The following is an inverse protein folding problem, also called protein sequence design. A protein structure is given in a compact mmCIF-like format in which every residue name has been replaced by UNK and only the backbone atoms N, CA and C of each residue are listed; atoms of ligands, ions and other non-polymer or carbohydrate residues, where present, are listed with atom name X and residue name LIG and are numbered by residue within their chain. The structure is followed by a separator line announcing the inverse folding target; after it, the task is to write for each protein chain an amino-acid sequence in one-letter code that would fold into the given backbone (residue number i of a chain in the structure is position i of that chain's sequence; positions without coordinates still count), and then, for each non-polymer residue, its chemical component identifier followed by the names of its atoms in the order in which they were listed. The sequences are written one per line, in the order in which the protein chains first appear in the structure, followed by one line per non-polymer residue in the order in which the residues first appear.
data_IF_464232434597
#
_entry.id   IF_464232434597
#
_cell.length_a   1.000
_cell.length_b   1.000
_cell.length_c   1.000
_cell.angle_alpha   90.00
_cell.angle_beta   90.00
_cell.angle_gamma   90.00
#
_symmetry.space_group_name_H-M   'P 1'
#
loop_
_entity.id
_entity.type
_entity.pdbx_description
1 polymer ?
#
# COMPACT_ATOMS: atom_id res chain seq x y z
N UNK A 1 -0.71 8.42 -0.42
CA UNK A 1 0.71 9.34 -0.18
C UNK A 1 1.02 10.08 -1.78
N UNK A 2 1.75 11.31 -1.65
CA UNK A 2 1.55 12.34 -2.43
C UNK A 2 3.09 11.86 -3.20
N UNK A 3 3.72 11.43 -4.02
CA UNK A 3 4.86 11.44 -4.74
C UNK A 3 5.46 12.58 -4.93
N UNK A 4 6.88 12.83 -5.19
CA UNK A 4 7.30 13.95 -5.98
C UNK A 4 7.08 14.28 -6.85
N UNK A 5 6.87 15.56 -7.95
CA UNK A 5 6.43 15.70 -8.80
C UNK A 5 7.06 14.70 -9.96
N UNK A 6 6.57 14.17 -11.10
CA UNK A 6 6.55 13.08 -12.23
C UNK A 6 7.06 11.89 -11.75
N UNK A 7 6.78 11.25 -10.30
CA UNK A 7 7.75 10.05 -9.60
C UNK A 7 6.21 9.11 -9.17
N UNK A 8 4.66 9.47 -9.22
CA UNK A 8 4.20 8.35 -9.07
C UNK A 8 3.93 7.14 -9.18
N UNK A 9 4.44 7.16 -10.91
CA UNK A 9 4.32 5.91 -11.63
C UNK A 9 5.37 5.00 -10.86
N UNK A 10 6.45 4.94 -10.27
CA UNK A 10 7.60 4.35 -9.60
C UNK A 10 7.43 4.16 -8.10
N UNK A 11 6.68 5.18 -7.68
CA UNK A 11 6.23 4.98 -6.15
C UNK A 11 5.14 3.69 -6.02
N UNK A 12 4.67 3.92 -7.69
CA UNK A 12 3.18 3.07 -7.33
C UNK A 12 3.85 1.56 -7.81
N UNK A 13 4.55 1.31 -8.77
CA UNK A 13 5.63 0.16 -8.74
C UNK A 13 5.99 -0.38 -7.67
N UNK A 14 6.75 0.51 -6.72
CA UNK A 14 7.36 -0.30 -5.99
C UNK A 14 6.13 -0.91 -4.57
N UNK A 15 4.90 -0.24 -4.62
CA UNK A 15 4.06 -0.29 -3.91
C UNK A 15 3.18 -1.67 -4.39
N UNK A 16 2.80 -2.03 -5.73
CA UNK A 16 2.46 -3.12 -6.50
C UNK A 16 3.88 -4.68 -5.96
N UNK A 17 4.91 -4.03 -6.02
CA UNK A 17 5.61 -5.35 -5.69
C UNK A 17 5.42 -5.83 -4.37
N UNK A 18 5.20 -4.97 -3.25
CA UNK A 18 5.44 -5.29 -1.69
C UNK A 18 3.41 -5.31 -2.01
N UNK A 19 2.93 -5.13 -2.36
CA UNK A 19 1.44 -6.02 -2.98
C UNK A 19 1.56 -7.13 -3.20
N UNK A 20 2.30 -7.94 -3.98
CA UNK A 20 2.49 -9.61 -4.31
C UNK A 20 3.16 -9.72 -3.04
N UNK A 21 4.07 -9.60 -2.76
CA UNK A 21 4.78 -10.11 -1.58
C UNK A 21 4.01 -10.32 -0.26
N UNK A 22 2.53 -9.44 -0.16
CA UNK A 22 1.69 -9.62 0.82
C UNK A 22 0.61 -10.79 0.43
N UNK A 23 0.52 -11.46 -0.79
CA UNK A 23 -0.32 -12.33 -0.88
C UNK A 23 0.03 -13.92 -0.31
N UNK A 24 1.01 -14.00 0.19
CA UNK A 24 1.64 -14.49 1.16
C UNK A 24 1.23 -14.60 2.80
N UNK A 25 0.75 -13.14 3.28
CA UNK A 25 0.66 -12.94 4.50
C UNK A 25 -1.08 -13.41 4.81
N UNK A 26 -1.08 -14.28 5.61
CA UNK A 26 -2.72 -13.94 5.68
C UNK A 26 -3.32 -13.20 6.67
N UNK A 27 -2.75 -12.53 7.74
CA UNK A 27 -3.12 -11.27 8.09
C UNK A 27 -3.50 -10.09 7.29
N UNK A 28 -2.80 -10.03 6.32
CA UNK A 28 -3.46 -9.18 4.77
C UNK A 28 -4.76 -9.48 4.03
N UNK A 29 -5.72 -8.92 4.58
CA UNK A 29 -6.92 -9.56 3.50
C UNK A 29 -7.08 -8.71 2.76
N UNK A 30 -6.54 -7.33 2.34
CA UNK A 30 -6.88 -6.70 1.63
C UNK A 30 -5.53 -5.58 1.28
N UNK A 31 -4.94 -5.40 0.43
CA UNK A 31 -3.60 -4.68 0.04
C UNK A 31 -3.96 -3.75 -1.72
N UNK A 32 -5.12 -2.63 -1.49
CA UNK A 32 -5.29 -2.06 -3.03
C UNK A 32 -4.26 -0.48 -3.03
N UNK A 33 -3.44 -0.56 -4.21
CA UNK A 33 -2.73 0.31 -5.05
C UNK A 33 -3.99 0.92 -5.89
N UNK A 34 -4.43 2.38 -5.52
CA UNK A 34 -4.87 2.78 -6.68
C UNK A 34 -4.37 4.40 -6.82
N UNK A 35 -4.28 4.80 -7.99
CA UNK A 35 -4.01 6.09 -8.46
C UNK A 35 -4.91 6.65 -8.76
N UNK A 36 -4.93 8.01 -7.98
CA UNK A 36 -5.74 8.98 -8.15
C UNK A 36 -5.79 9.95 -9.76
N UNK A 37 -7.47 9.87 -10.21
CA UNK A 37 -7.39 10.02 -11.62
C UNK A 37 -6.82 11.09 -12.41
N UNK A 38 -7.17 12.28 -11.75
CA UNK A 38 -6.37 13.58 -11.47
C UNK A 38 -5.06 14.20 -11.30
N UNK A 39 -5.06 13.40 -10.55
CA UNK A 39 -3.82 13.42 -9.60
C UNK A 39 -2.26 12.21 -9.51
N UNK A 40 -1.89 11.83 -11.25
CA UNK A 40 -1.07 10.71 -11.13
C UNK A 40 0.35 10.94 -10.08
N UNK A 41 0.35 11.77 -9.39
CA UNK A 41 1.60 11.75 -8.39
C UNK A 41 1.14 11.50 -7.05
N UNK A 42 -0.76 11.07 -7.13
CA UNK A 42 -0.98 10.72 -6.12
C UNK A 42 -1.37 9.06 -5.95
N UNK A 43 -1.05 8.60 -5.03
CA UNK A 43 -1.21 6.64 -4.56
C UNK A 43 -1.96 6.91 -3.76
N UNK A 44 -3.17 6.24 -3.34
CA UNK A 44 -3.74 5.33 -2.09
C UNK A 44 -3.70 4.30 -2.23
N UNK A 45 -3.61 3.49 -0.88
CA UNK A 45 -3.17 2.50 -0.59
C UNK A 45 -4.57 2.14 0.37
N UNK A 46 -5.10 1.29 0.00
CA UNK A 46 -6.41 0.64 1.10
C UNK A 46 -6.02 -0.77 1.66
N UNK A 47 -5.73 -0.37 2.92
CA UNK A 47 -5.18 -1.96 3.52
C UNK A 47 -6.58 -2.59 4.58
N UNK A 48 -6.78 -3.72 4.21
CA UNK A 48 -7.75 -4.64 5.43
C UNK A 48 -6.31 -5.52 6.04
N UNK A 49 -6.67 -5.58 7.70
CA UNK A 49 -5.78 -6.00 8.25
C UNK A 49 -6.92 -7.41 9.13
N UNK A 50 -6.16 -8.21 9.36
CA UNK A 50 -7.40 -9.24 10.17
C UNK A 50 -7.34 -8.81 11.59
N UNK A 51 -6.25 -7.59 12.06
CA UNK A 51 -6.06 -7.18 13.47
C UNK A 51 -4.43 -6.41 13.56
N UNK A 52 -4.53 -5.37 14.41
CA UNK A 52 -3.91 -4.71 14.42
C UNK A 52 -1.85 -5.28 14.72
N UNK A 53 -1.99 -6.58 15.24
CA UNK A 53 -0.84 -7.46 15.94
C UNK A 53 -0.46 -8.01 14.01
N UNK A 54 -1.15 -8.61 13.32
CA UNK A 54 -0.86 -8.77 11.58
C UNK A 54 -0.31 -7.82 11.52
N UNK A 55 -0.54 -6.38 11.58
CA UNK A 55 -0.34 -5.29 10.74
C UNK A 55 1.31 -5.00 11.23
N UNK A 56 1.31 -5.09 12.62
CA UNK A 56 2.65 -4.60 13.20
C UNK A 56 3.47 -5.30 13.27
N UNK A 57 2.89 -6.80 13.28
CA UNK A 57 4.29 -7.70 12.73
C UNK A 57 5.05 -8.04 11.00
N UNK A 58 4.17 -6.94 9.97
CA UNK A 58 4.92 -6.81 8.84
C UNK A 58 5.04 -5.55 8.90
N UNK A 59 4.83 -4.60 9.78
CA UNK A 59 5.69 -3.06 9.41
C UNK A 59 7.04 -3.85 10.15
N UNK A 60 7.11 -4.41 11.25
CA UNK A 60 8.61 -4.63 11.82
C UNK A 60 9.48 -5.50 10.80
N UNK A 61 8.86 -6.45 10.07
CA UNK A 61 9.38 -7.60 8.90
C UNK A 61 10.08 -6.01 8.14
N UNK A 62 9.41 -5.19 7.81
CA UNK A 62 9.95 -4.29 6.90
C UNK A 62 10.76 -3.13 6.80
N UNK A 63 10.88 -2.87 8.65
CA UNK A 63 11.33 -1.47 9.18
C UNK A 63 12.33 -1.30 8.65
N UNK A 64 13.20 -0.23 7.90
CA UNK A 64 14.45 0.13 7.78
C UNK A 64 14.91 -0.90 6.78
N UNK A 65 14.17 -1.83 5.38
CA UNK A 65 14.52 -2.01 5.31
C UNK A 65 14.95 -1.62 3.52
N UNK A 66 15.35 -1.84 2.79
CA UNK A 66 15.93 -1.07 1.15
C UNK A 66 14.30 -0.84 0.71
N UNK A 67 13.86 -1.73 0.52
CA UNK A 67 12.64 -1.55 -0.43
C UNK A 67 11.57 -0.53 0.50
N UNK A 68 11.47 -0.31 1.62
CA UNK A 68 10.73 0.79 2.23
C UNK A 68 11.42 2.05 2.12
N UNK A 69 12.87 1.75 2.31
CA UNK A 69 13.88 3.10 1.95
C UNK A 69 13.45 4.08 0.57
N UNK A 70 13.32 2.90 -0.61
CA UNK A 70 13.29 3.54 -1.49
C UNK A 70 11.60 4.17 -2.16
N UNK A 71 10.72 3.09 -1.47
CA UNK A 71 9.37 4.10 -1.45
C UNK A 71 9.79 5.64 -0.66
N UNK A 72 9.94 5.55 0.48
CA UNK A 72 9.89 6.91 1.07
C UNK A 72 10.77 7.48 0.56
N UNK A 73 11.98 7.39 0.08
CA UNK A 73 12.38 8.24 -0.76
C UNK A 73 11.39 9.21 -2.07
N UNK A 74 10.64 8.58 -2.29
CA UNK A 74 9.69 8.89 -3.48
C UNK A 74 8.48 9.28 -3.18
N UNK A 75 8.33 9.93 -1.35
CA UNK A 75 7.26 10.39 -0.76
C UNK A 75 7.45 11.76 -0.86
N UNK A 76 6.57 12.40 -1.39
CA UNK A 76 6.47 14.11 -0.73
C UNK A 76 6.06 14.19 0.38
N UNK A 77 4.75 13.90 0.67
CA UNK A 77 3.99 13.76 1.85
C UNK A 77 3.05 12.39 1.78
N UNK A 78 2.66 12.21 2.90
CA UNK A 78 1.65 10.79 3.37
C UNK A 78 0.66 11.45 4.59
N UNK A 79 -0.53 10.65 3.93
CA UNK A 79 -1.75 11.07 5.03
C UNK A 79 -2.13 9.26 5.34
N UNK A 80 -2.28 8.97 6.67
CA UNK A 80 -2.99 7.65 7.14
C UNK A 80 -4.47 8.17 7.48
N UNK A 81 -5.36 7.43 7.50
CA UNK A 81 -6.83 7.58 7.73
C UNK A 81 -7.63 5.99 8.15
N UNK A 82 -7.27 6.17 9.86
CA UNK A 82 -7.62 4.85 10.14
C UNK A 82 -9.47 4.79 10.14
N UNK A 83 -10.04 3.39 9.48
CA UNK A 83 -11.46 3.45 9.66
C UNK A 83 -12.09 1.91 10.19
N UNK A 84 -13.06 1.74 10.34
CA UNK A 84 -14.11 0.84 10.18
C UNK A 84 -14.97 0.24 9.32
N UNK A 85 -14.50 -0.77 8.85
CA UNK A 85 -15.30 -1.24 8.03
C UNK A 85 -16.14 -1.68 8.02
N UNK A 86 -17.37 -1.31 7.97
CA UNK A 86 -18.86 -1.51 7.70
C UNK A 86 -19.83 -2.89 6.60
N UNK A 87 -18.63 -2.97 6.12
CA UNK A 87 -18.94 -4.04 5.04
C UNK A 87 -18.73 -3.67 2.97
N UNK A 88 -18.99 -4.40 2.41
CA UNK A 88 -18.98 -3.94 1.03
C UNK A 88 -18.66 -5.40 0.33
N UNK A 89 -18.19 -5.10 -1.11
CA UNK A 89 -17.66 -5.84 -2.14
C UNK A 89 -16.27 -5.90 -2.75
N UNK A 90 -15.22 -6.44 -2.66
CA UNK A 90 -13.99 -6.55 -2.89
C UNK A 90 -13.79 -6.79 -4.22
N UNK A 91 -12.58 -6.43 -4.93
CA UNK A 91 -11.88 -6.61 -6.47
C UNK A 91 -12.14 -8.14 -6.07
N UNK A 92 -12.32 -8.75 -7.79
CA UNK A 92 -12.06 -9.49 -7.91
C UNK A 92 -10.89 -10.36 -8.30
N UNK A 93 -9.95 -11.45 -7.76
CA UNK A 93 -8.25 -11.46 -8.09
C UNK A 93 -9.08 -11.35 -9.83
N UNK A 94 -7.50 -10.32 -10.21
CA UNK A 94 -6.77 -10.09 -11.17
C UNK A 94 -6.51 -11.45 -11.88
N UNK A 95 -7.54 -12.62 -12.94
CA UNK A 95 -6.33 -13.55 -13.51
C UNK A 95 -4.90 -13.06 -14.24
N UNK A 96 -4.40 -13.84 -13.51
CA UNK A 96 -2.61 -13.78 -14.14
C UNK A 96 -2.70 -14.23 -15.45
#
# INVERSE_FOLDING_TARGET
MVAHEGRGAELAELLLTAAAGLEREPGCELYLVNRQADAPDTIWVTELWRDQDALDAVLEAIKGGPETAAAMKLVEAAEMIELDPLGGKGPTPRAV
#
